data_IF_046572091243
#
_entry.id   IF_046572091243
#
_cell.length_a   1.000
_cell.length_b   1.000
_cell.length_c   1.000
_cell.angle_alpha   90.00
_cell.angle_beta   90.00
_cell.angle_gamma   90.00
#
_symmetry.space_group_name_H-M   'P 1'
#
loop_
_entity.id
_entity.type
_entity.pdbx_description
1 polymer ?
#
# COMPACT_ATOMS: atom_id res chain seq x y z
N UNK A 1 -7.47 24.81 -19.90
CA UNK A 1 -6.56 25.21 -18.91
C UNK A 1 -6.62 25.92 -17.89
N UNK A 2 -5.85 25.62 -16.70
CA UNK A 2 -5.96 26.21 -15.49
C UNK A 2 -6.68 25.88 -14.21
N UNK A 3 -6.08 25.65 -12.97
CA UNK A 3 -7.13 25.71 -11.97
C UNK A 3 -7.07 24.25 -11.36
N UNK A 4 -5.88 23.75 -11.26
CA UNK A 4 -6.15 21.91 -10.04
C UNK A 4 -4.75 22.46 -9.03
N UNK A 5 -4.45 23.59 -8.31
CA UNK A 5 -3.58 24.01 -7.57
C UNK A 5 -4.25 23.89 -5.64
N UNK A 6 -5.59 24.03 -5.93
CA UNK A 6 -6.29 24.09 -4.93
C UNK A 6 -5.81 22.45 -4.08
N UNK A 7 -5.99 21.11 -4.84
CA UNK A 7 -6.40 20.30 -4.26
C UNK A 7 -5.11 19.93 -3.35
N UNK A 8 -3.75 19.97 -3.85
CA UNK A 8 -2.59 19.31 -3.23
C UNK A 8 -2.44 19.73 -1.98
N UNK A 9 -2.40 21.05 -1.22
CA UNK A 9 -2.23 21.25 -0.36
C UNK A 9 -3.15 20.58 0.71
N UNK A 10 -4.90 20.83 0.02
CA UNK A 10 -5.84 20.39 1.27
C UNK A 10 -5.66 19.06 1.69
N UNK A 11 -5.54 18.19 0.52
CA UNK A 11 -4.88 16.78 1.03
C UNK A 11 -3.57 16.22 1.94
N UNK A 12 -2.63 17.15 1.53
CA UNK A 12 -1.59 17.46 2.66
C UNK A 12 -1.52 18.05 3.69
N UNK A 13 -2.57 18.79 3.79
CA UNK A 13 -3.24 19.22 4.91
C UNK A 13 -4.01 18.56 5.97
N UNK A 14 -5.05 17.57 5.35
CA UNK A 14 -5.89 16.81 5.58
C UNK A 14 -4.69 15.53 6.26
N UNK A 15 -4.18 14.82 4.86
CA UNK A 15 -3.02 14.09 5.69
C UNK A 15 -2.19 14.16 7.18
N UNK A 16 -2.03 15.97 7.05
CA UNK A 16 -1.30 16.53 8.44
C UNK A 16 -2.24 16.26 9.59
N UNK A 17 -3.51 16.41 9.05
CA UNK A 17 -4.44 16.70 10.48
C UNK A 17 -4.76 15.24 10.93
N UNK A 18 -4.58 14.08 9.92
CA UNK A 18 -4.74 12.64 10.58
C UNK A 18 -3.04 12.64 11.34
N UNK A 19 -2.34 12.93 10.83
CA UNK A 19 -1.20 12.65 11.62
C UNK A 19 -1.02 13.51 12.75
N UNK A 20 -1.44 14.42 13.14
CA UNK A 20 -1.51 15.23 14.18
C UNK A 20 -2.14 14.82 15.20
N UNK A 21 -3.58 14.13 14.94
CA UNK A 21 -4.10 13.41 15.89
C UNK A 21 -3.75 12.44 16.44
N UNK A 22 -2.76 11.57 16.14
CA UNK A 22 -3.07 10.06 16.76
C UNK A 22 -1.03 9.78 16.60
N UNK A 23 -0.39 10.62 17.07
CA UNK A 23 0.72 9.76 15.67
C UNK A 23 1.57 8.83 16.68
N UNK A 24 1.99 8.52 17.68
CA UNK A 24 2.66 7.72 17.97
C UNK A 24 2.49 6.34 18.78
N UNK A 25 1.70 6.78 20.06
CA UNK A 25 1.12 5.17 20.47
C UNK A 25 0.06 4.36 19.58
N UNK A 26 -1.01 5.05 19.02
CA UNK A 26 -1.60 4.45 18.22
C UNK A 26 -1.31 3.92 17.28
N UNK A 27 -0.42 3.95 16.32
CA UNK A 27 0.43 3.40 15.24
C UNK A 27 1.43 2.61 16.07
N UNK A 28 1.84 2.57 16.95
CA UNK A 28 2.97 1.75 17.59
C UNK A 28 2.07 0.45 17.92
N UNK A 29 0.39 0.72 18.40
CA UNK A 29 -0.27 -0.46 19.09
C UNK A 29 -1.20 -1.40 17.89
N UNK A 30 -0.91 -0.42 16.46
CA UNK A 30 -1.71 -0.91 15.21
C UNK A 30 -0.26 -1.78 14.36
N UNK A 31 0.84 -1.43 14.82
CA UNK A 31 2.15 -2.62 14.62
C UNK A 31 2.31 -3.72 14.82
N UNK A 32 1.61 -3.88 15.71
CA UNK A 32 1.49 -5.50 16.41
C UNK A 32 0.20 -6.02 16.48
N UNK A 33 -1.01 -5.37 16.11
CA UNK A 33 -2.47 -6.21 15.92
C UNK A 33 -2.56 -6.95 14.97
N UNK A 34 -2.88 -8.12 15.13
CA UNK A 34 -3.19 -9.30 13.53
C UNK A 34 -4.39 -8.59 13.05
N UNK A 35 -4.43 -8.01 12.09
CA UNK A 35 -5.44 -7.57 11.53
C UNK A 35 -6.28 -8.09 10.39
N UNK A 36 -7.10 -9.21 10.36
CA UNK A 36 -7.70 -9.36 9.28
C UNK A 36 -7.92 -8.53 7.91
N UNK A 37 -7.59 -8.91 7.07
CA UNK A 37 -8.00 -7.96 5.68
C UNK A 37 -9.05 -8.17 5.08
N UNK A 38 -9.70 -7.15 4.48
CA UNK A 38 -11.08 -7.58 3.62
C UNK A 38 -10.92 -7.54 2.39
N UNK A 39 -11.86 -8.34 1.80
CA UNK A 39 -11.67 -8.33 0.19
C UNK A 39 -11.49 -7.75 -0.68
N UNK A 40 -12.06 -6.26 -0.28
CA UNK A 40 -10.99 -4.81 -0.80
C UNK A 40 -10.04 -5.02 -0.64
N UNK A 41 -9.46 -4.86 0.11
CA UNK A 41 -8.11 -4.70 0.82
C UNK A 41 -7.05 -5.68 0.25
N UNK A 42 -7.72 -6.88 0.37
CA UNK A 42 -7.05 -8.13 -0.86
C UNK A 42 -6.48 -7.74 -1.84
N UNK A 43 -7.55 -7.06 -2.86
CA UNK A 43 -7.90 -6.79 -4.09
C UNK A 43 -7.05 -5.66 -4.81
N UNK A 44 -6.86 -4.70 -3.54
CA UNK A 44 -5.96 -3.70 -4.07
C UNK A 44 -4.80 -4.20 -3.65
N UNK A 45 -4.14 -4.85 -2.93
CA UNK A 45 -2.90 -5.75 -2.82
C UNK A 45 -2.61 -6.45 -3.82
N UNK A 46 -3.46 -6.96 -4.16
CA UNK A 46 -2.54 -8.23 -5.41
C UNK A 46 -2.60 -7.37 -6.56
N UNK A 47 -3.54 -6.52 -7.04
CA UNK A 47 -3.11 -5.00 -8.03
C UNK A 47 -2.04 -4.34 -8.52
N UNK A 48 -1.99 -3.61 -6.95
CA UNK A 48 -0.88 -3.32 -6.76
C UNK A 48 1.06 -3.80 -7.09
N UNK A 49 0.36 -5.76 -6.24
CA UNK A 49 1.33 -6.09 -6.75
C UNK A 49 1.62 -6.88 -8.37
N UNK A 50 1.10 -6.75 -8.75
CA UNK A 50 1.02 -6.97 -10.45
C UNK A 50 1.83 -5.93 -11.26
N UNK A 51 2.15 -4.68 -10.35
CA UNK A 51 2.73 -3.70 -11.29
C UNK A 51 3.71 -3.38 -10.36
N UNK A 52 3.94 -3.12 -9.26
CA UNK A 52 4.78 -3.00 -8.25
C UNK A 52 5.39 -4.21 -7.28
N UNK A 53 6.18 -4.99 -7.47
CA UNK A 53 6.43 -6.34 -6.61
C UNK A 53 7.12 -5.62 -5.06
N UNK A 54 7.93 -4.77 -5.44
CA UNK A 54 8.50 -4.53 -3.81
C UNK A 54 8.46 -2.67 -3.30
N UNK A 55 7.41 -1.95 -3.18
CA UNK A 55 6.86 -0.60 -2.92
C UNK A 55 7.82 -0.29 -1.80
N UNK A 56 8.32 1.20 -1.99
CA UNK A 56 8.98 1.40 -0.89
C UNK A 56 8.21 1.79 0.51
N UNK A 57 8.83 2.04 1.27
CA UNK A 57 8.16 2.65 3.20
C UNK A 57 7.34 3.75 2.52
N UNK A 58 7.62 4.48 1.81
CA UNK A 58 6.44 5.51 1.67
C UNK A 58 5.52 5.77 1.27
N UNK A 59 5.38 4.42 -0.23
CA UNK A 59 4.13 4.35 -0.78
C UNK A 59 3.24 2.94 0.10
N UNK A 60 3.91 2.33 1.02
CA UNK A 60 3.00 1.39 1.41
C UNK A 60 2.49 1.95 2.97
N UNK A 61 3.49 3.51 3.27
CA UNK A 61 2.14 4.11 4.40
C UNK A 61 1.35 4.54 3.88
N UNK A 62 1.30 5.39 2.56
CA UNK A 62 0.56 6.14 1.65
C UNK A 62 -0.64 4.75 1.40
N UNK A 63 -0.72 4.07 0.86
CA UNK A 63 -1.34 2.81 0.85
C UNK A 63 -2.27 2.44 2.21
N UNK A 64 -1.45 2.10 2.92
CA UNK A 64 -2.20 2.21 4.69
C UNK A 64 -2.79 3.04 4.97
N UNK A 65 -3.17 4.47 4.75
CA UNK A 65 -3.49 5.69 5.24
C UNK A 65 -4.82 5.39 4.20
N UNK A 66 -4.91 5.28 2.97
CA UNK A 66 -6.09 4.83 1.96
C UNK A 66 -7.07 4.26 2.41
N UNK A 67 -6.60 2.53 2.62
CA UNK A 67 -7.08 1.44 2.74
C UNK A 67 -7.10 0.55 3.84
N UNK A 68 -7.26 1.90 4.85
CA UNK A 68 -7.11 1.88 6.27
C UNK A 68 -6.31 0.82 6.73
N UNK A 69 -5.02 0.11 6.61
CA UNK A 69 -4.26 -1.24 6.95
C UNK A 69 -3.23 -0.13 7.38
N UNK A 70 -2.31 -1.16 9.09
CA UNK A 70 -1.09 -0.93 9.09
C UNK A 70 -0.28 -0.65 7.79
N UNK A 71 0.86 -0.07 7.67
CA UNK A 71 1.83 -0.42 6.82
C UNK A 71 2.98 -1.64 7.04
N UNK A 72 3.03 -1.98 8.70
CA UNK A 72 3.45 -3.33 8.61
C UNK A 72 2.88 -4.57 7.92
N UNK A 73 1.22 -4.68 8.32
CA UNK A 73 0.71 -5.47 7.62
C UNK A 73 0.74 -5.43 6.21
N UNK A 74 1.03 -4.45 5.41
CA UNK A 74 1.15 -4.31 3.97
C UNK A 74 2.74 -5.19 3.27
N UNK A 75 3.65 -4.67 4.33
CA UNK A 75 5.12 -5.26 4.32
C UNK A 75 4.58 -6.53 4.60
N UNK A 76 4.38 -6.47 5.64
CA UNK A 76 4.16 -8.52 5.81
C UNK A 76 3.65 -9.36 4.60
N UNK A 77 2.36 -8.68 3.82
CA UNK A 77 1.83 -9.66 3.22
C UNK A 77 2.37 -9.35 1.80
N UNK A 78 3.05 -8.27 0.99
CA UNK A 78 4.26 -8.28 0.14
C UNK A 78 5.14 -9.42 0.12
N UNK A 79 5.96 -9.62 1.80
CA UNK A 79 6.92 -10.13 1.97
C UNK A 79 6.33 -11.44 1.78
N UNK A 80 5.44 -11.90 2.38
CA UNK A 80 4.91 -13.49 2.10
C UNK A 80 4.51 -13.56 0.57
N UNK A 81 3.86 -13.00 -0.17
CA UNK A 81 2.85 -12.59 -1.19
C UNK A 81 4.15 -13.47 -2.32
N UNK A 82 5.85 -12.26 -2.34
CA UNK A 82 7.18 -13.11 -2.77
C UNK A 82 7.95 -14.08 -2.55
N UNK A 83 7.36 -14.75 -1.17
CA UNK A 83 8.09 -16.15 -0.87
C UNK A 83 7.08 -17.44 -1.38
N UNK A 84 5.72 -17.09 -1.27
CA UNK A 84 5.07 -18.09 -2.08
C UNK A 84 4.93 -17.99 -3.35
N UNK A 85 5.08 -16.88 -4.09
CA UNK A 85 5.45 -17.31 -5.76
C UNK A 85 6.69 -17.73 -5.75
N UNK A 86 8.07 -17.62 -5.14
CA UNK A 86 9.27 -17.96 -5.15
C UNK A 86 9.08 -19.78 -5.00
N UNK A 87 8.38 -20.32 -4.03
CA UNK A 87 8.66 -21.79 -3.67
C UNK A 87 7.59 -21.88 -4.50
N UNK A 88 6.81 -21.94 -5.71
CA UNK A 88 5.95 -21.84 -6.74
C UNK A 88 6.91 -22.48 -8.20
N UNK A 89 8.01 -21.76 -8.17
CA UNK A 89 9.25 -21.65 -8.84
C UNK A 89 10.32 -22.74 -8.68
N UNK A 90 10.65 -23.88 -8.86
CA UNK A 90 11.40 -24.96 -8.47
C UNK A 90 12.13 -24.69 -9.08
N UNK A 91 13.27 -23.76 -9.50
CA UNK A 91 14.62 -23.21 -10.22
C UNK A 91 15.65 -22.62 -9.79
N UNK A 92 16.74 -22.89 -9.42
CA UNK A 92 17.85 -22.19 -8.72
C UNK A 92 18.39 -20.81 -9.17
N UNK A 93 17.69 -20.15 -8.69
CA UNK A 93 17.93 -18.81 -9.67
C UNK A 93 19.38 -18.31 -8.28
N UNK A 94 20.77 -18.34 -9.11
CA UNK A 94 21.35 -17.57 -8.30
C UNK A 94 20.93 -15.82 -7.69
N UNK A 95 21.54 -15.30 -6.40
CA UNK A 95 21.28 -14.14 -5.55
C UNK A 95 21.58 -12.99 -6.53
N UNK A 96 20.35 -12.43 -7.71
CA UNK A 96 20.72 -11.40 -8.23
C UNK A 96 20.52 -10.57 -6.86
N UNK A 97 20.75 -9.27 -7.46
CA UNK A 97 20.72 -8.12 -6.63
C UNK A 97 19.57 -7.58 -5.93
N UNK A 98 18.99 -7.38 -4.21
CA UNK A 98 17.79 -7.43 -4.21
C UNK A 98 17.46 -6.12 -5.09
N UNK A 99 15.92 -6.36 -5.36
CA UNK A 99 15.18 -5.05 -6.15
C UNK A 99 15.06 -4.32 -5.59
N UNK A 100 15.41 -3.18 -5.97
CA UNK A 100 15.23 -1.74 -5.16
C UNK A 100 13.95 -1.15 -4.90
N UNK A 101 13.74 -0.90 -4.00
CA UNK A 101 12.06 -0.32 -3.12
C UNK A 101 11.89 0.92 -4.68
N UNK A 102 10.72 0.54 -4.96
CA UNK A 102 10.06 1.56 -6.17
C UNK A 102 8.98 2.19 -5.62
N UNK A 103 9.40 3.65 -5.51
CA UNK A 103 8.02 4.72 -4.98
C UNK A 103 7.18 4.74 -6.50
N UNK A 104 5.84 4.50 -5.50
CA UNK A 104 4.41 4.45 -6.14
C UNK A 104 3.71 5.65 -6.05
N UNK A 105 3.82 5.96 -7.52
CA UNK A 105 2.87 7.60 -7.44
C UNK A 105 1.68 7.56 -6.83
N UNK A 106 0.99 8.14 -5.93
CA UNK A 106 -0.27 8.24 -5.45
C UNK A 106 -1.66 8.25 -6.47
N UNK A 107 -1.24 8.70 -7.43
CA UNK A 107 -2.12 8.51 -8.18
C UNK A 107 -2.54 7.36 -8.98
N UNK A 108 -1.90 6.30 -9.02
CA UNK A 108 -1.73 5.24 -9.15
C UNK A 108 -2.34 4.24 -8.10
N UNK A 109 -1.49 4.68 -6.86
CA UNK A 109 -2.41 4.14 -5.77
C UNK A 109 -4.06 4.74 -5.77
N UNK A 110 -4.55 5.50 -5.75
CA UNK A 110 -6.17 5.87 -6.14
C UNK A 110 -6.39 5.13 -7.38
N UNK A 111 -6.15 5.50 -8.71
CA UNK A 111 -6.84 4.62 -10.14
C UNK A 111 -6.73 2.99 -9.91
N UNK A 112 -5.73 2.52 -8.61
CA UNK A 112 -5.89 0.63 -8.45
C UNK A 112 -7.09 1.04 -7.30
N UNK A 113 -7.63 1.71 -6.28
CA UNK A 113 -8.51 1.89 -5.08
C UNK A 113 -10.15 2.14 -6.21
N UNK A 114 -10.24 2.73 -6.97
CA UNK A 114 -11.28 3.14 -7.60
C UNK A 114 -11.60 1.55 -8.36
N UNK A 115 -10.59 1.53 -9.16
CA UNK A 115 -11.01 0.03 -10.10
C UNK A 115 -11.26 -1.39 -9.24
N UNK A 116 -10.98 -1.51 -7.44
CA UNK A 116 -11.12 -1.83 -7.12
C UNK A 116 -12.71 -1.36 -6.13
N UNK A 117 -13.18 -0.07 -6.14
CA UNK A 117 -14.53 0.09 -5.68
C UNK A 117 -15.82 -0.22 -6.49
N UNK A 118 -15.31 0.00 -8.36
CA UNK A 118 -16.07 -0.10 -8.97
C UNK A 118 -17.12 -1.98 -9.39
N UNK A 119 -16.35 -2.53 -8.60
CA UNK A 119 -16.42 -4.34 -8.07
C UNK A 119 -17.73 -4.00 -6.89
N UNK A 120 -17.84 -3.42 -6.24
CA UNK A 120 -18.80 -3.17 -4.93
C UNK A 120 -20.40 -2.88 -5.35
N UNK A 121 -20.50 -2.29 -6.67
CA UNK A 121 -21.97 -1.57 -7.17
C UNK A 121 -22.43 -2.41 -8.18
N UNK A 122 -22.47 -3.62 -8.31
CA UNK A 122 -22.91 -4.98 -8.82
C UNK A 122 -23.05 -6.25 -8.53
#
# INVERSE_FOLDING_TARGET
MMNNIKTDKEFEALIGMIKLRNSDKRQELMRYEKVKKTRFQIEVLNMLYNIYKFPSTHSRKDLGLLIALPQRCIQVWFQNTRQANKKRRPTGSKRSIPPQPEEVPISTLLDIIDKCQIYKNE
#
